data_IF_405703373868
#
_entry.id   IF_405703373868
#
_cell.length_a   1.000
_cell.length_b   1.000
_cell.length_c   1.000
_cell.angle_alpha   90.00
_cell.angle_beta   90.00
_cell.angle_gamma   90.00
#
_symmetry.space_group_name_H-M   'P 1'
#
loop_
_entity.id
_entity.type
_entity.pdbx_description
1 polymer ?
#
# COMPACT_ATOMS: atom_id res chain seq x y z
N UNK A 1 18.33 22.63 -4.33
CA UNK A 1 17.45 23.20 -3.88
C UNK A 1 16.77 22.82 -2.42
N UNK A 2 16.00 23.23 -1.61
CA UNK A 2 15.64 22.39 -0.63
C UNK A 2 14.47 22.89 -1.10
N UNK A 3 13.02 21.43 -1.28
CA UNK A 3 11.91 21.29 -0.92
C UNK A 3 11.28 22.51 -0.84
N UNK A 4 9.91 23.10 -0.87
CA UNK A 4 8.78 23.68 -0.66
C UNK A 4 8.43 22.73 0.70
N UNK A 5 8.47 22.60 1.70
CA UNK A 5 8.56 22.26 3.01
C UNK A 5 7.06 22.77 3.42
N UNK A 6 6.17 22.20 3.52
CA UNK A 6 4.87 22.88 3.45
C UNK A 6 5.66 23.83 5.66
N UNK A 7 4.93 25.26 4.81
CA UNK A 7 5.47 26.13 6.08
C UNK A 7 4.81 25.82 7.16
N UNK A 8 3.69 25.32 7.41
CA UNK A 8 3.13 24.63 8.07
C UNK A 8 3.37 23.22 9.03
N UNK A 9 4.54 22.55 8.65
CA UNK A 9 5.31 21.13 9.32
C UNK A 9 5.74 21.71 10.70
N UNK A 10 6.36 22.90 10.61
CA UNK A 10 7.26 23.44 11.86
C UNK A 10 6.43 23.35 12.93
N UNK A 11 5.31 23.61 12.82
CA UNK A 11 4.13 23.61 14.03
C UNK A 11 3.82 22.81 14.73
N UNK A 12 3.44 21.77 13.36
CA UNK A 12 2.79 20.65 13.79
C UNK A 12 3.54 19.65 14.01
N UNK A 13 4.68 19.58 13.83
CA UNK A 13 5.78 18.66 14.12
C UNK A 13 5.83 18.96 15.90
N UNK A 14 6.13 20.16 16.32
CA UNK A 14 5.97 20.08 17.80
C UNK A 14 4.97 20.02 18.46
N UNK A 15 3.54 19.85 18.02
CA UNK A 15 2.62 19.81 18.32
C UNK A 15 2.14 18.18 19.16
N UNK A 16 2.95 17.47 17.27
CA UNK A 16 2.87 16.08 17.32
C UNK A 16 4.37 15.81 18.44
N UNK A 17 5.27 16.26 18.72
CA UNK A 17 6.13 15.64 19.92
C UNK A 17 5.61 15.94 21.26
N UNK A 18 4.90 17.52 21.36
CA UNK A 18 4.20 17.33 22.65
C UNK A 18 3.04 16.36 22.64
N UNK A 19 2.48 16.13 22.22
CA UNK A 19 1.45 15.03 22.03
C UNK A 19 2.20 13.44 22.53
N UNK A 20 3.19 13.32 21.48
CA UNK A 20 3.65 11.77 21.69
C UNK A 20 4.27 12.02 23.35
N UNK A 21 4.77 12.98 23.76
CA UNK A 21 5.93 13.27 25.05
C UNK A 21 4.82 12.85 26.32
N UNK A 22 3.39 13.15 26.26
CA UNK A 22 2.41 13.49 26.95
C UNK A 22 2.14 15.05 27.64
N UNK A 23 3.39 16.25 27.30
CA UNK A 23 3.36 17.38 27.66
C UNK A 23 1.80 18.08 27.24
N UNK A 24 1.54 17.51 26.13
CA UNK A 24 -0.15 17.82 25.67
C UNK A 24 -0.58 16.77 26.19
N UNK A 25 -1.89 16.69 27.24
CA UNK A 25 -2.66 15.51 26.95
C UNK A 25 -4.26 15.66 26.52
N UNK A 26 -4.91 14.47 26.08
CA UNK A 26 -5.71 14.16 25.76
C UNK A 26 -7.00 15.63 26.57
N UNK A 27 -7.66 16.13 25.76
CA UNK A 27 -8.68 17.35 25.58
C UNK A 27 -8.07 18.45 26.06
N UNK A 28 -7.15 19.07 26.45
CA UNK A 28 -5.84 20.06 26.08
C UNK A 28 -6.60 20.57 25.12
N UNK A 29 -6.12 22.32 25.42
CA UNK A 29 -6.64 23.43 23.72
C UNK A 29 -5.27 23.69 23.06
N UNK A 30 -5.72 23.26 21.96
CA UNK A 30 -4.45 24.10 21.24
C UNK A 30 -4.36 25.62 20.76
N UNK A 31 -3.05 26.07 20.46
CA UNK A 31 -3.07 27.93 20.37
C UNK A 31 -4.29 27.98 19.56
N UNK A 32 -4.80 29.05 19.21
CA UNK A 32 -5.39 29.16 18.21
C UNK A 32 -5.47 29.40 16.78
N UNK A 33 -5.64 29.32 15.86
CA UNK A 33 -5.52 29.88 14.46
C UNK A 33 -4.41 31.11 14.57
N UNK A 34 -5.43 32.35 14.91
CA UNK A 34 -4.70 33.26 15.16
C UNK A 34 -3.12 33.40 15.87
N UNK A 35 -2.96 32.52 17.33
CA UNK A 35 -2.27 32.53 18.09
C UNK A 35 -0.75 31.85 16.52
N UNK A 36 -0.94 30.96 16.08
CA UNK A 36 -0.02 30.03 15.36
C UNK A 36 0.38 30.90 14.12
N UNK A 37 -0.57 31.58 13.42
CA UNK A 37 -0.06 32.54 12.38
C UNK A 37 0.77 33.61 12.71
N UNK A 38 0.64 34.10 14.13
CA UNK A 38 1.36 35.27 14.68
C UNK A 38 2.93 34.59 15.36
N UNK A 39 2.84 33.49 15.92
CA UNK A 39 3.99 33.22 15.87
C UNK A 39 5.08 32.03 14.79
N UNK A 40 4.09 31.66 14.36
CA UNK A 40 5.37 31.33 13.45
C UNK A 40 4.99 32.36 12.02
N UNK A 41 4.79 33.12 11.98
CA UNK A 41 4.58 33.91 10.89
C UNK A 41 3.90 33.50 9.43
N UNK A 42 2.92 32.60 9.48
CA UNK A 42 1.97 31.99 8.94
C UNK A 42 0.79 32.51 8.40
N UNK A 43 0.70 32.14 6.82
CA UNK A 43 -1.32 32.57 6.67
C UNK A 43 -2.19 31.99 7.44
N UNK A 44 -3.34 32.08 7.43
CA UNK A 44 -4.29 31.62 7.99
C UNK A 44 -4.63 30.24 7.30
N UNK A 45 -4.54 30.35 5.73
CA UNK A 45 -4.66 28.93 5.06
C UNK A 45 -3.59 27.85 5.45
N UNK A 46 -2.38 28.40 5.80
CA UNK A 46 -1.40 27.18 6.25
C UNK A 46 -1.44 27.15 7.60
N UNK A 47 -2.00 27.60 7.94
CA UNK A 47 -1.97 27.10 9.52
C UNK A 47 -3.45 26.14 9.74
N UNK A 48 -4.40 26.50 9.01
CA UNK A 48 -5.75 25.90 8.91
C UNK A 48 -5.11 24.37 8.09
N UNK A 49 -4.56 24.56 7.31
CA UNK A 49 -3.81 23.17 6.71
C UNK A 49 -2.85 22.45 7.54
N UNK A 50 -2.26 22.79 8.78
CA UNK A 50 -1.73 22.58 9.27
C UNK A 50 -2.31 21.77 10.87
N UNK A 51 -3.22 22.59 11.04
CA UNK A 51 -4.34 22.03 11.82
C UNK A 51 -5.02 20.60 11.60
N UNK A 52 -5.58 20.73 9.69
CA UNK A 52 -6.30 19.98 9.43
C UNK A 52 -5.28 18.42 8.87
N UNK A 53 -4.42 18.52 8.91
CA UNK A 53 -3.44 17.51 8.78
C UNK A 53 -3.21 16.99 10.45
N UNK A 54 -3.37 18.09 11.44
CA UNK A 54 -3.00 16.97 12.85
C UNK A 54 -4.52 16.28 13.04
N UNK A 55 -5.34 16.71 12.66
CA UNK A 55 -7.22 16.50 12.79
C UNK A 55 -6.84 14.89 11.82
N UNK A 56 -6.32 14.74 10.32
CA UNK A 56 -6.52 13.74 9.59
C UNK A 56 -5.29 13.04 10.42
N UNK A 57 -4.14 13.11 11.30
CA UNK A 57 -3.23 12.03 12.21
C UNK A 57 -4.09 11.75 13.49
N UNK A 58 -5.38 12.11 13.35
CA UNK A 58 -6.10 11.88 14.49
C UNK A 58 -5.76 12.01 16.05
N UNK A 59 -4.39 12.93 15.90
CA UNK A 59 -4.00 13.55 16.93
C UNK A 59 -5.00 15.01 17.67
N UNK A 60 -5.58 15.50 17.12
CA UNK A 60 -6.56 16.79 17.25
C UNK A 60 -8.12 16.19 17.03
N UNK A 61 -9.03 17.19 17.47
CA UNK A 61 -10.07 17.08 17.10
C UNK A 61 -10.16 18.45 17.01
N UNK A 62 -10.68 18.87 15.57
CA UNK A 62 -11.71 20.52 15.90
C UNK A 62 -12.56 20.53 16.65
N UNK A 63 -13.25 21.41 17.42
CA UNK A 63 -14.67 21.84 18.10
C UNK A 63 -15.08 22.77 17.66
N UNK A 64 -16.53 22.76 16.95
CA UNK A 64 -17.01 23.85 16.75
C UNK A 64 -17.36 25.30 17.79
N UNK A 65 -16.63 26.26 17.23
CA UNK A 65 -16.28 27.71 18.06
C UNK A 65 -15.52 27.69 18.95
N UNK A 66 -14.93 26.30 19.51
CA UNK A 66 -14.06 26.25 20.30
C UNK A 66 -12.42 26.14 20.11
N UNK A 67 -12.82 26.04 18.73
CA UNK A 67 -10.77 25.63 17.97
C UNK A 67 -10.46 24.07 18.05
N UNK A 68 -9.05 23.67 18.92
CA UNK A 68 -8.59 22.53 18.26
C UNK A 68 -8.30 21.96 19.75
N UNK A 69 -8.36 20.81 20.29
CA UNK A 69 -8.21 20.05 21.39
C UNK A 69 -7.42 19.36 21.28
N UNK A 70 -6.62 18.22 21.68
CA UNK A 70 -5.82 16.97 21.32
C UNK A 70 -7.11 16.08 21.39
N UNK A 71 -7.17 14.97 20.57
CA UNK A 71 -8.04 13.94 20.58
C UNK A 71 -8.03 13.08 21.27
N UNK A 72 -9.17 12.87 22.00
CA UNK A 72 -8.84 11.72 22.80
C UNK A 72 -8.33 10.42 21.82
N UNK A 73 -6.96 9.89 22.70
CA UNK A 73 -6.88 8.54 21.82
C UNK A 73 -7.69 7.46 22.85
N UNK A 74 -9.20 7.21 22.05
CA UNK A 74 -9.64 6.03 22.78
C UNK A 74 -8.95 5.33 22.15
N UNK A 75 -7.93 4.71 22.79
CA UNK A 75 -7.59 3.20 22.30
C UNK A 75 -9.17 2.62 22.97
N UNK A 76 -9.88 2.40 22.24
CA UNK A 76 -11.05 1.34 22.51
C UNK A 76 -10.33 0.43 21.34
N UNK A 77 -10.53 -0.46 22.89
CA UNK A 77 -9.71 -1.97 22.21
C UNK A 77 -10.42 -2.03 21.24
N UNK A 78 -10.07 -2.15 20.09
CA UNK A 78 -10.71 -3.25 18.64
C UNK A 78 -10.88 -4.12 19.39
N UNK A 79 -11.91 -4.87 19.06
CA UNK A 79 -12.00 -6.71 19.07
C UNK A 79 -10.99 -6.89 18.91
N UNK A 80 -10.24 -7.98 19.51
CA UNK A 80 -8.78 -8.68 18.54
C UNK A 80 -9.44 -9.64 17.91
N UNK A 81 -9.11 -9.45 16.28
CA UNK A 81 -9.16 -10.49 15.24
C UNK A 81 -8.27 -12.03 15.83
N UNK A 82 -9.43 -12.77 16.44
CA UNK A 82 -8.73 -14.21 16.35
C UNK A 82 -8.49 -14.81 15.20
N UNK A 83 -7.45 -15.22 15.00
CA UNK A 83 -7.28 -15.90 13.66
C UNK A 83 -6.71 -17.24 13.90
N UNK A 84 -6.97 -18.20 13.27
CA UNK A 84 -6.32 -19.76 13.90
C UNK A 84 -4.76 -20.02 13.30
N UNK A 85 -4.30 -20.74 14.25
CA UNK A 85 -2.92 -21.30 14.00
C UNK A 85 -3.02 -22.58 12.94
N UNK A 86 -3.67 -23.31 13.04
CA UNK A 86 -4.45 -24.27 11.76
C UNK A 86 -4.46 -23.96 10.40
N UNK A 87 -3.48 -24.87 9.46
CA UNK A 87 -3.65 -24.38 8.06
C UNK A 87 -4.85 -24.31 7.42
N UNK A 88 -5.54 -23.73 6.67
CA UNK A 88 -6.27 -24.13 6.19
C UNK A 88 -6.06 -23.51 4.05
N UNK A 89 -7.40 -24.28 3.49
CA UNK A 89 -7.14 -24.37 2.00
C UNK A 89 -7.31 -23.08 1.73
N UNK A 90 -6.47 -22.47 0.67
CA UNK A 90 -6.98 -21.20 0.16
C UNK A 90 -8.24 -20.86 -0.97
N UNK A 91 -9.01 -21.18 -0.43
CA UNK A 91 -10.23 -20.88 -0.76
C UNK A 91 -10.79 -19.60 -0.14
N UNK A 92 -11.67 -19.03 -1.46
CA UNK A 92 -12.63 -18.55 -1.29
C UNK A 92 -14.12 -18.31 -0.78
N UNK A 93 -14.81 -18.14 0.63
CA UNK A 93 -15.63 -18.25 0.66
C UNK A 93 -16.87 -17.84 0.12
N UNK A 94 -17.13 -16.63 -0.23
CA UNK A 94 -17.50 -15.52 -1.05
C UNK A 94 -17.09 -15.56 -2.26
N UNK A 95 -18.00 -15.17 -3.55
CA UNK A 95 -17.67 -15.24 -4.18
C UNK A 95 -17.13 -13.94 -4.68
N UNK A 96 -15.67 -13.09 -5.20
CA UNK A 96 -14.79 -12.28 -5.30
C UNK A 96 -15.15 -11.50 -6.48
N UNK A 97 -16.19 -12.24 -7.56
CA UNK A 97 -16.79 -11.77 -8.71
C UNK A 97 -17.24 -10.78 -8.61
N UNK A 98 -17.95 -9.76 -7.48
CA UNK A 98 -18.52 -8.46 -7.68
C UNK A 98 -17.16 -7.43 -7.83
N UNK A 99 -15.97 -7.56 -7.54
CA UNK A 99 -14.86 -6.64 -7.72
C UNK A 99 -14.47 -6.70 -9.13
N UNK A 100 -14.59 -7.15 -9.58
CA UNK A 100 -14.03 -7.48 -11.60
C UNK A 100 -14.69 -7.18 -12.67
N UNK A 101 -16.04 -6.54 -12.42
CA UNK A 101 -16.95 -6.66 -13.21
C UNK A 101 -17.97 -4.95 -13.42
N UNK A 102 -17.36 -4.23 -12.40
CA UNK A 102 -17.86 -3.07 -12.19
C UNK A 102 -16.47 -1.81 -12.82
N UNK A 103 -16.35 -1.64 -13.94
CA UNK A 103 -15.80 -1.08 -14.51
C UNK A 103 -16.56 0.07 -15.27
N UNK A 104 -17.73 0.32 -15.55
CA UNK A 104 -18.18 1.66 -16.27
C UNK A 104 -19.24 2.04 -16.05
N UNK A 105 -19.14 2.73 -14.75
CA UNK A 105 -20.81 3.09 -14.62
C UNK A 105 -20.26 4.74 -14.78
N UNK A 106 -20.84 5.61 -15.32
CA UNK A 106 -20.63 6.97 -15.25
C UNK A 106 -21.70 7.08 -14.11
N UNK A 107 -21.01 8.27 -12.99
CA UNK A 107 -22.01 8.96 -12.16
C UNK A 107 -21.61 8.13 -10.54
N UNK A 108 -20.94 7.38 -10.27
CA UNK A 108 -20.36 6.56 -9.82
C UNK A 108 -19.43 6.96 -8.60
N UNK A 109 -19.04 7.12 -7.66
CA UNK A 109 -17.84 7.12 -6.56
C UNK A 109 -17.00 6.08 -6.39
N UNK A 110 -16.26 5.39 -7.15
CA UNK A 110 -15.36 4.45 -7.48
C UNK A 110 -14.26 4.51 -6.20
N UNK A 111 -14.23 3.92 -5.18
CA UNK A 111 -13.25 4.29 -4.23
C UNK A 111 -12.93 3.05 -4.00
N UNK A 112 -13.22 1.72 -5.00
CA UNK A 112 -12.62 0.13 -4.68
C UNK A 112 -11.46 -0.38 -5.80
N UNK A 113 -11.14 0.61 -6.95
CA UNK A 113 -10.13 0.01 -7.47
C UNK A 113 -8.63 1.09 -7.46
N UNK A 114 -7.86 -0.21 -6.51
CA UNK A 114 -6.27 0.22 -6.11
C UNK A 114 -5.51 0.71 -6.89
N UNK A 115 -6.36 1.38 -8.03
CA UNK A 115 -5.09 1.93 -9.53
C UNK A 115 -5.16 3.48 -9.27
N UNK A 116 -3.72 3.87 -10.16
CA UNK A 116 -4.05 5.62 -10.18
C UNK A 116 -5.37 6.12 -10.92
N UNK A 117 -6.07 7.10 -10.89
CA UNK A 117 -6.55 7.54 -12.06
C UNK A 117 -6.05 8.05 -12.83
N UNK A 118 -6.85 9.02 -14.28
CA UNK A 118 -6.22 9.42 -15.18
C UNK A 118 -5.26 10.34 -14.80
N UNK A 119 -5.85 10.88 -13.86
CA UNK A 119 -5.54 12.80 -13.47
C UNK A 119 -3.35 12.49 -12.72
N UNK A 120 -3.21 11.45 -12.28
CA UNK A 120 -2.40 11.09 -11.75
C UNK A 120 -1.62 10.17 -12.49
N UNK A 121 -2.17 9.41 -13.72
CA UNK A 121 -0.54 9.13 -14.77
C UNK A 121 -0.21 10.45 -15.30
N UNK A 122 1.03 10.32 -15.78
CA UNK A 122 1.90 11.45 -16.44
C UNK A 122 1.50 11.51 -18.15
N UNK A 123 0.93 11.17 -18.49
CA UNK A 123 0.00 10.58 -19.76
C UNK A 123 1.25 10.83 -21.17
N UNK A 124 1.43 12.87 -20.70
CA UNK A 124 2.67 13.54 -21.76
C UNK A 124 3.96 13.17 -21.75
N UNK A 125 4.47 12.40 -20.63
CA UNK A 125 5.52 11.99 -20.13
C UNK A 125 5.59 11.11 -20.59
N UNK A 126 4.87 9.94 -20.42
CA UNK A 126 4.97 8.39 -21.05
C UNK A 126 4.43 8.24 -22.65
N UNK A 127 4.14 9.14 -23.28
CA UNK A 127 3.73 8.76 -24.58
C UNK A 127 4.85 9.85 -25.00
N UNK A 128 5.01 10.48 -25.19
CA UNK A 128 6.12 11.63 -25.75
C UNK A 128 7.92 10.49 -25.73
N UNK A 129 7.76 9.86 -24.03
CA UNK A 129 9.00 9.28 -23.86
C UNK A 129 8.42 7.60 -24.71
N UNK A 130 7.17 7.03 -24.94
CA UNK A 130 7.26 5.96 -25.85
C UNK A 130 7.63 6.31 -27.28
N UNK A 131 7.26 7.38 -27.97
CA UNK A 131 7.43 7.91 -29.80
C UNK A 131 8.98 8.45 -29.86
N UNK A 132 9.72 8.74 -28.51
CA UNK A 132 11.51 9.20 -28.61
C UNK A 132 11.51 7.43 -29.12
N UNK A 133 11.42 6.67 -27.81
CA UNK A 133 12.03 5.54 -27.88
C UNK A 133 11.83 4.50 -29.26
N UNK A 134 10.42 4.74 -30.09
CA UNK A 134 10.37 4.34 -31.05
C UNK A 134 11.00 4.61 -32.38
N UNK A 135 11.50 5.89 -32.18
CA UNK A 135 12.10 6.35 -33.32
C UNK A 135 13.48 6.40 -33.29
N UNK A 136 14.16 6.12 -31.91
CA UNK A 136 15.69 6.10 -31.80
C UNK A 136 16.01 4.42 -31.87
N UNK A 137 15.14 3.69 -31.54
CA UNK A 137 15.11 2.31 -31.25
C UNK A 137 14.78 1.14 -32.47
N UNK A 138 13.65 1.86 -33.09
CA UNK A 138 13.06 1.54 -34.39
C UNK A 138 12.87 -0.23 -34.47
N UNK A 139 13.33 -0.47 -35.33
CA UNK A 139 13.23 -2.27 -35.24
C UNK A 139 13.57 -3.05 -34.21
N UNK A 140 14.86 -2.23 -33.61
CA UNK A 140 15.33 -3.55 -32.53
C UNK A 140 13.85 -4.01 -31.74
N UNK A 141 13.04 -2.87 -31.29
CA UNK A 141 11.59 -2.89 -30.62
C UNK A 141 11.43 -4.53 -30.95
N UNK A 142 11.40 -5.21 -32.16
CA UNK A 142 10.64 -6.03 -32.81
C UNK A 142 11.03 -7.14 -32.18
N UNK A 143 12.34 -7.06 -31.49
CA UNK A 143 13.44 -8.39 -31.47
C UNK A 143 12.95 -8.69 -29.98
N UNK A 144 13.41 -10.23 -29.69
CA UNK A 144 13.28 -11.01 -28.46
C UNK A 144 14.10 -10.06 -27.65
N UNK A 145 14.16 -9.69 -26.59
CA UNK A 145 15.47 -8.93 -25.32
C UNK A 145 15.49 -10.20 -25.00
N UNK A 146 16.96 -9.73 -23.84
CA UNK A 146 17.34 -10.88 -23.18
C UNK A 146 16.17 -11.36 -21.94
N UNK A 147 16.30 -12.86 -22.06
CA UNK A 147 15.06 -13.60 -20.92
C UNK A 147 14.90 -12.78 -19.31
N UNK A 148 15.68 -12.58 -18.82
CA UNK A 148 16.18 -12.09 -17.38
C UNK A 148 15.91 -10.18 -17.31
N UNK A 149 15.80 -9.42 -18.91
CA UNK A 149 15.32 -8.66 -18.87
C UNK A 149 16.48 -7.53 -19.47
N UNK A 150 16.67 -6.43 -20.34
CA UNK A 150 17.80 -5.43 -20.20
C UNK A 150 18.83 -5.74 -18.93
N UNK A 151 19.79 -5.31 -19.45
CA UNK A 151 21.18 -5.02 -18.50
C UNK A 151 20.81 -3.73 -17.87
N UNK A 152 20.93 -2.66 -18.78
CA UNK A 152 20.61 -1.37 -18.32
C UNK A 152 19.54 -1.18 -17.51
N UNK A 153 18.62 -1.72 -17.72
CA UNK A 153 17.70 -1.49 -16.93
C UNK A 153 17.43 -2.34 -15.50
N UNK A 154 18.17 -3.12 -14.91
CA UNK A 154 18.40 -3.83 -14.26
C UNK A 154 19.85 -3.26 -13.17
N UNK A 155 20.76 -2.25 -13.89
CA UNK A 155 21.86 -1.94 -13.23
C UNK A 155 21.14 -0.74 -12.80
N UNK A 156 19.76 0.31 -13.59
CA UNK A 156 19.29 1.15 -13.07
C UNK A 156 18.13 1.14 -11.69
N UNK A 157 17.69 -0.18 -11.35
CA UNK A 157 17.23 -1.01 -10.69
C UNK A 157 17.99 -0.80 -9.30
N UNK A 158 19.05 -1.43 -9.49
CA UNK A 158 20.34 -1.64 -8.78
C UNK A 158 20.35 -0.49 -7.98
N UNK A 159 20.87 0.57 -8.94
CA UNK A 159 21.46 2.01 -8.30
C UNK A 159 20.20 2.34 -7.35
N UNK A 160 18.99 2.09 -8.07
CA UNK A 160 18.01 2.91 -7.42
C UNK A 160 17.36 2.28 -5.63
N UNK A 161 17.67 1.10 -5.56
CA UNK A 161 18.04 0.13 -4.53
C UNK A 161 18.66 0.74 -3.62
N UNK A 162 19.94 0.48 -3.86
CA UNK A 162 21.06 1.12 -2.86
C UNK A 162 20.76 2.48 -2.64
N UNK A 163 20.08 3.24 -3.01
CA UNK A 163 19.69 4.99 -2.94
C UNK A 163 18.96 4.43 -1.80
N UNK A 164 18.21 3.22 -1.37
CA UNK A 164 17.35 2.93 0.23
C UNK A 164 18.16 2.11 0.51
N UNK A 165 19.36 1.90 0.45
CA UNK A 165 19.63 0.85 1.66
C UNK A 165 19.30 -0.75 1.34
N UNK A 166 18.75 -1.41 0.33
CA UNK A 166 18.86 -2.71 -0.02
C UNK A 166 20.13 -2.91 -1.22
N UNK A 167 20.51 -4.14 -0.47
CA UNK A 167 21.28 -4.61 -1.32
C UNK A 167 20.73 -5.33 -2.20
N UNK A 168 20.84 -5.06 -4.00
CA UNK A 168 20.54 -6.11 -4.81
C UNK A 168 22.00 -6.03 -5.86
N UNK A 169 21.93 -7.48 -6.14
CA UNK A 169 22.73 -7.87 -7.13
C UNK A 169 21.74 -7.30 -8.69
N UNK A 170 22.60 -6.91 -10.10
CA UNK A 170 21.95 -7.30 -11.50
C UNK A 170 21.69 -8.83 -11.58
N UNK A 171 22.96 -9.65 -11.03
CA UNK A 171 22.66 -10.95 -11.50
C UNK A 171 21.74 -11.98 -10.79
N UNK A 172 20.69 -11.17 -9.84
CA UNK A 172 19.54 -11.83 -9.05
C UNK A 172 18.54 -11.03 -9.54
N UNK A 173 17.85 -10.31 -10.81
CA UNK A 173 17.06 -9.45 -10.95
C UNK A 173 16.51 -10.12 -12.21
N UNK A 174 15.22 -10.19 -11.89
CA UNK A 174 14.42 -10.59 -13.45
C UNK A 174 13.33 -9.17 -13.24
N UNK A 175 13.35 -8.98 -14.86
CA UNK A 175 11.92 -8.20 -15.67
C UNK A 175 10.88 -9.45 -15.34
N UNK A 176 9.68 -8.69 -15.13
CA UNK A 176 8.61 -9.50 -14.94
C UNK A 176 7.13 -8.38 -16.02
N UNK A 177 6.43 -8.92 -16.28
CA UNK A 177 4.96 -8.63 -16.76
C UNK A 177 4.25 -7.91 -15.48
N UNK A 178 4.61 -7.16 -14.38
CA UNK A 178 3.80 -6.74 -13.49
C UNK A 178 4.20 -7.33 -12.02
N UNK A 179 3.81 -7.18 -10.71
CA UNK A 179 3.88 -7.66 -10.16
C UNK A 179 3.27 -9.14 -9.56
N UNK A 180 2.24 -9.18 -10.12
CA UNK A 180 1.67 -10.82 -9.84
C UNK A 180 2.40 -11.84 -10.69
N UNK A 181 2.60 -12.02 -11.83
CA UNK A 181 4.05 -12.54 -12.63
C UNK A 181 4.49 -12.63 -11.10
N UNK A 182 5.54 -11.94 -11.41
CA UNK A 182 6.61 -11.83 -9.69
C UNK A 182 6.68 -12.49 -8.83
N UNK A 183 5.18 -12.15 -8.54
CA UNK A 183 4.80 -12.93 -7.14
C UNK A 183 4.52 -14.65 -7.75
N UNK A 184 3.89 -14.96 -9.04
CA UNK A 184 3.41 -16.14 -9.20
C UNK A 184 4.53 -17.02 -9.52
N UNK A 185 5.77 -16.67 -9.87
CA UNK A 185 7.18 -17.38 -10.47
C UNK A 185 7.90 -17.74 -9.23
N UNK A 186 7.57 -16.56 -8.17
CA UNK A 186 8.53 -16.93 -7.21
C UNK A 186 7.90 -18.07 -6.26
N UNK A 187 6.96 -18.10 -5.80
CA UNK A 187 5.76 -19.02 -4.67
C UNK A 187 5.86 -20.11 -5.68
N UNK A 188 5.63 -20.64 -6.75
CA UNK A 188 5.45 -21.37 -7.45
C UNK A 188 7.52 -21.85 -7.80
N UNK A 189 7.89 -21.60 -7.66
CA UNK A 189 9.38 -21.98 -7.83
C UNK A 189 9.86 -22.81 -6.59
N UNK A 190 9.66 -22.17 -5.41
CA UNK A 190 10.05 -22.42 -4.13
C UNK A 190 8.73 -23.94 -3.27
N UNK A 191 7.33 -23.50 -3.73
CA UNK A 191 6.38 -24.14 -2.99
C UNK A 191 6.09 -25.39 -3.79
N UNK A 192 5.38 -26.44 -3.40
CA UNK A 192 4.56 -27.15 -4.24
C UNK A 192 2.91 -27.15 -3.51
N UNK A 193 1.54 -27.71 -4.43
CA UNK A 193 0.59 -28.29 -4.05
C UNK A 193 0.51 -28.63 -2.13
N UNK A 194 -0.43 -28.13 -1.58
CA UNK A 194 -0.50 -27.91 -0.30
C UNK A 194 0.67 -27.89 0.46
N UNK A 195 1.60 -27.19 0.18
CA UNK A 195 2.64 -26.83 1.07
C UNK A 195 1.70 -25.83 1.54
N UNK A 196 2.43 -25.13 3.16
CA UNK A 196 1.74 -23.97 4.13
C UNK A 196 2.53 -23.12 3.96
N UNK A 197 1.98 -21.90 3.72
CA UNK A 197 2.72 -20.46 3.80
C UNK A 197 1.93 -19.73 4.82
N UNK A 198 2.74 -18.70 5.31
CA UNK A 198 2.47 -17.99 6.11
C UNK A 198 2.09 -16.80 5.52
N UNK A 199 0.76 -15.89 5.32
CA UNK A 199 0.23 -15.00 4.51
C UNK A 199 -0.48 -13.55 6.07
N UNK A 200 0.00 -12.65 5.40
CA UNK A 200 -0.70 -11.73 5.64
C UNK A 200 -2.11 -11.66 6.01
N UNK A 201 -2.96 -11.04 7.23
CA UNK A 201 -4.48 -10.60 6.82
C UNK A 201 -4.41 -9.14 7.54
N UNK A 202 -5.71 -8.65 7.20
CA UNK A 202 -6.02 -9.10 5.80
C UNK A 202 -5.41 -9.03 4.35
N UNK A 203 -5.45 -9.69 3.61
CA UNK A 203 -4.27 -9.22 2.47
C UNK A 203 -4.86 -8.99 0.94
N UNK A 204 -4.25 -8.26 0.11
CA UNK A 204 -4.94 -8.05 -1.26
C UNK A 204 -5.46 -9.34 -1.90
N UNK A 205 -6.77 -9.38 -2.36
CA UNK A 205 -7.43 -10.24 -3.27
C UNK A 205 -6.23 -11.25 -4.42
N UNK A 206 -5.49 -10.19 -5.12
CA UNK A 206 -4.95 -10.75 -5.96
C UNK A 206 -3.87 -11.35 -5.71
N UNK A 207 -3.16 -11.02 -4.18
CA UNK A 207 -2.60 -12.01 -3.55
C UNK A 207 -3.02 -13.55 -3.14
N UNK A 208 -4.07 -13.41 -2.77
CA UNK A 208 -4.58 -14.83 -2.38
C UNK A 208 -5.29 -15.40 -3.62
N UNK A 209 -5.19 -15.02 -4.54
CA UNK A 209 -6.15 -15.66 -6.03
C UNK A 209 -4.63 -16.53 -5.87
N UNK A 210 -3.38 -15.66 -6.40
CA UNK A 210 -2.28 -16.61 -6.64
C UNK A 210 -1.83 -17.49 -6.13
N UNK A 211 -2.06 -17.85 -4.38
CA UNK A 211 -1.79 -18.42 -3.71
C UNK A 211 -3.12 -19.61 -4.24
N UNK A 212 -4.63 -19.13 -4.45
CA UNK A 212 -5.24 -19.87 -4.33
C UNK A 212 -5.11 -21.02 -5.32
N UNK A 213 -4.35 -20.69 -6.72
CA UNK A 213 -4.16 -21.07 -8.14
C UNK A 213 -3.00 -22.29 -8.17
N UNK A 214 -2.38 -21.86 -7.35
CA UNK A 214 -0.64 -22.51 -6.98
C UNK A 214 -1.64 -23.94 -5.68
N UNK A 215 -3.19 -23.88 -5.16
CA UNK A 215 -3.66 -25.01 -4.46
C UNK A 215 -2.62 -24.96 -3.06
N UNK A 216 -1.83 -23.91 -2.55
CA UNK A 216 -1.48 -23.48 -1.31
C UNK A 216 -2.19 -23.64 0.29
N UNK A 217 -1.88 -24.27 1.15
CA UNK A 217 -2.56 -23.61 2.21
C UNK A 217 -2.24 -22.75 3.26
N UNK A 218 -2.94 -21.95 3.99
CA UNK A 218 -2.13 -20.44 4.39
C UNK A 218 -2.66 -20.94 5.84
N UNK A 219 -1.93 -20.14 6.72
CA UNK A 219 -1.97 -19.37 8.28
C UNK A 219 -2.10 -17.77 7.73
N UNK A 220 -3.04 -17.31 8.22
CA UNK A 220 -3.12 -16.55 8.33
C UNK A 220 -2.39 -15.36 9.64
N UNK A 221 -1.48 -14.11 8.99
CA UNK A 221 -0.67 -13.21 10.33
C UNK A 221 -1.57 -12.55 10.55
N UNK A 222 -1.62 -11.67 11.38
CA UNK A 222 -2.80 -10.48 11.89
C UNK A 222 -2.02 -9.71 11.37
N UNK A 223 -2.34 -8.50 10.53
CA UNK A 223 -2.00 -6.85 10.84
C UNK A 223 -2.51 -6.28 11.18
N UNK A 224 -2.74 -6.15 12.41
CA UNK A 224 -3.25 -5.38 13.42
C UNK A 224 -3.57 -3.98 13.39
N UNK A 225 -4.79 -3.13 13.66
CA UNK A 225 -4.73 -1.61 13.27
C UNK A 225 -3.76 -0.69 14.61
N UNK A 226 -3.12 0.02 13.81
CA UNK A 226 -2.40 0.78 14.97
C UNK A 226 -0.73 0.15 15.10
N UNK A 227 -1.07 -1.49 15.43
CA UNK A 227 0.08 -2.35 15.66
C UNK A 227 1.28 -2.92 14.84
N UNK A 228 0.26 -3.15 13.45
CA UNK A 228 0.82 -3.69 12.20
C UNK A 228 1.01 -5.10 12.14
N UNK A 229 1.97 -5.89 11.84
CA UNK A 229 2.12 -6.99 11.54
C UNK A 229 2.69 -7.84 12.83
N UNK A 230 2.00 -8.82 13.11
CA UNK A 230 2.13 -9.46 14.41
C UNK A 230 2.89 -10.91 14.20
N UNK A 231 4.39 -10.20 14.73
CA UNK A 231 5.36 -11.15 14.46
C UNK A 231 5.17 -11.70 15.79
N UNK A 232 4.96 -12.01 17.14
CA UNK A 232 5.19 -12.69 17.96
C UNK A 232 4.09 -14.14 17.57
N UNK A 233 2.54 -13.80 17.10
CA UNK A 233 1.95 -14.41 15.93
C UNK A 233 2.57 -15.69 15.05
N UNK A 234 3.75 -14.71 14.47
CA UNK A 234 4.33 -15.14 13.52
C UNK A 234 5.31 -15.98 13.99
N UNK A 235 5.76 -16.13 14.75
CA UNK A 235 6.74 -17.28 15.86
C UNK A 235 6.01 -18.15 16.42
N UNK A 236 4.56 -17.98 16.83
CA UNK A 236 4.03 -19.27 17.39
C UNK A 236 3.97 -20.44 15.88
N UNK A 237 3.62 -19.65 14.93
CA UNK A 237 3.03 -20.35 13.87
C UNK A 237 4.07 -21.08 12.90
N UNK A 238 4.93 -20.57 12.96
CA UNK A 238 6.58 -21.34 12.74
C UNK A 238 6.71 -22.00 13.87
N UNK A 239 6.83 -22.51 15.00
CA UNK A 239 6.68 -23.49 15.76
C UNK A 239 5.94 -24.57 15.66
N UNK A 240 4.72 -24.45 15.43
CA UNK A 240 3.58 -25.39 14.97
C UNK A 240 3.69 -25.54 13.53
N UNK A 241 4.08 -25.29 12.59
CA UNK A 241 3.50 -25.65 11.54
C UNK A 241 4.99 -25.87 10.36
N UNK A 242 5.09 -26.53 9.73
CA UNK A 242 6.04 -26.32 8.44
C UNK A 242 5.79 -25.48 7.87
N UNK A 243 6.09 -24.40 7.59
CA UNK A 243 5.84 -22.92 6.70
C UNK A 243 7.01 -22.72 5.87
N UNK A 244 6.68 -22.90 4.19
CA UNK A 244 7.65 -22.70 3.01
C UNK A 244 7.74 -21.59 2.83
N UNK A 245 7.14 -20.59 2.92
CA UNK A 245 7.34 -19.44 2.61
C UNK A 245 6.33 -18.31 3.43
N UNK A 246 6.72 -17.11 3.55
CA UNK A 246 6.26 -15.75 4.49
C UNK A 246 6.13 -15.28 3.77
N UNK A 247 4.68 -14.43 3.00
CA UNK A 247 4.29 -13.60 2.14
C UNK A 247 3.80 -12.37 2.47
N UNK A 248 4.16 -11.11 2.48
CA UNK A 248 3.64 -9.92 3.18
C UNK A 248 4.44 -8.70 2.25
N UNK A 249 3.49 -7.31 2.79
CA UNK A 249 3.51 -6.16 2.05
C UNK A 249 4.22 -5.48 3.42
N UNK A 250 5.56 -4.65 3.43
CA UNK A 250 6.06 -4.06 4.73
C UNK A 250 5.76 -2.86 4.31
N UNK A 251 5.60 -2.38 3.35
CA UNK A 251 5.31 -0.64 3.18
C UNK A 251 3.77 -0.26 2.68
N UNK A 252 3.43 0.07 3.42
CA UNK A 252 2.39 0.59 2.79
C UNK A 252 1.09 -0.04 2.90
N UNK A 253 0.81 -0.95 3.25
CA UNK A 253 -0.18 -2.42 3.37
C UNK A 253 -1.25 -2.40 2.56
N UNK A 254 -1.54 -2.92 1.48
CA UNK A 254 -3.34 -3.38 1.13
C UNK A 254 -3.64 -4.22 1.08
N UNK A 255 -4.74 -4.02 2.64
CA UNK A 255 -5.78 -2.50 2.48
C UNK A 255 -5.56 -1.83 3.37
N UNK A 256 -4.51 -2.32 4.54
CA UNK A 256 -4.62 -1.19 5.83
C UNK A 256 -3.90 -0.04 5.85
N UNK A 257 -3.04 0.03 4.75
CA UNK A 257 -2.13 1.63 4.85
C UNK A 257 -1.08 1.09 5.67
N UNK A 258 -0.45 0.45 6.58
CA UNK A 258 0.22 0.08 7.99
C UNK A 258 1.46 0.25 7.17
N UNK A 259 2.10 0.83 8.27
CA UNK A 259 4.06 1.00 7.48
C UNK A 259 4.39 0.06 8.51
N UNK A 260 4.95 -1.10 8.41
CA UNK A 260 6.04 -1.91 9.24
C UNK A 260 7.32 -0.92 9.84
N UNK A 261 7.65 -0.84 11.25
CA UNK A 261 8.83 -0.35 11.52
C UNK A 261 10.08 -1.20 11.22
N UNK A 262 11.08 -0.92 11.41
CA UNK A 262 12.33 -1.27 10.88
C UNK A 262 12.34 -2.21 11.95
N UNK A 263 12.01 -2.29 13.05
CA UNK A 263 12.24 -3.26 14.45
C UNK A 263 11.50 -4.04 13.87
N UNK A 264 10.14 -3.92 13.20
CA UNK A 264 9.30 -5.21 13.53
C UNK A 264 9.90 -5.96 12.02
N UNK A 265 10.55 -4.90 10.67
CA UNK A 265 10.72 -5.91 9.87
C UNK A 265 12.11 -6.55 9.84
N UNK A 266 12.95 -6.11 10.93
CA UNK A 266 14.26 -7.06 11.40
C UNK A 266 13.55 -8.35 12.34
N UNK A 267 12.43 -8.56 12.81
CA UNK A 267 11.99 -9.21 13.69
C UNK A 267 11.30 -10.09 13.19
N UNK A 268 10.64 -10.17 11.80
CA UNK A 268 10.24 -10.82 11.25
C UNK A 268 11.14 -11.39 10.29
N UNK A 269 12.43 -10.96 9.91
CA UNK A 269 13.87 -11.05 9.22
C UNK A 269 14.53 -12.13 10.16
N UNK A 270 14.64 -12.06 11.26
CA UNK A 270 15.10 -13.12 12.25
C UNK A 270 14.00 -14.88 12.22
N UNK A 271 12.95 -14.26 12.58
CA UNK A 271 11.82 -15.71 12.26
C UNK A 271 12.29 -16.74 11.22
N UNK A 272 11.87 -15.86 10.21
CA UNK A 272 12.41 -16.27 8.75
C UNK A 272 13.79 -16.78 8.55
N UNK A 273 15.02 -16.54 9.32
CA UNK A 273 16.39 -16.84 9.45
C UNK A 273 16.54 -18.13 10.27
N UNK A 274 15.87 -17.94 11.74
CA UNK A 274 16.15 -19.26 12.27
C UNK A 274 15.43 -20.25 12.36
N UNK A 275 14.04 -20.40 10.75
CA UNK A 275 13.60 -21.60 10.32
C UNK A 275 13.74 -21.59 9.14
N UNK A 276 14.91 -20.90 8.33
CA UNK A 276 15.50 -21.28 7.12
C UNK A 276 13.97 -20.94 5.88
N UNK A 277 13.28 -19.94 6.74
CA UNK A 277 12.00 -19.87 5.59
C UNK A 277 12.07 -19.06 4.85
N UNK A 278 12.04 -18.58 3.59
CA UNK A 278 12.08 -17.84 2.40
C UNK A 278 10.91 -16.57 2.59
N UNK A 279 11.07 -15.40 2.90
CA UNK A 279 10.56 -14.38 2.65
C UNK A 279 9.77 -13.90 0.87
N UNK A 280 9.01 -12.99 0.41
CA UNK A 280 8.46 -12.97 -0.30
C UNK A 280 7.92 -11.60 -0.07
N UNK A 281 8.67 -10.23 -0.07
CA UNK A 281 7.85 -8.98 0.17
C UNK A 281 7.37 -8.19 -0.85
N UNK A 282 6.37 -7.65 -1.25
CA UNK A 282 5.50 -6.73 -2.18
C UNK A 282 6.37 -5.38 -1.60
N UNK A 283 6.82 -5.10 -2.38
CA UNK A 283 7.46 -3.42 -2.27
C UNK A 283 6.61 -2.69 -3.40
N UNK A 284 5.66 -2.80 -3.76
CA UNK A 284 4.46 -2.04 -5.34
C UNK A 284 4.43 -0.60 -4.52
N UNK A 285 4.17 -0.48 -3.34
CA UNK A 285 4.03 0.94 -2.35
C UNK A 285 4.97 1.63 -2.06
N UNK A 286 6.18 1.57 -1.68
CA UNK A 286 7.60 1.69 -0.76
C UNK A 286 7.63 3.32 -1.62
N UNK A 287 7.90 3.51 -3.07
CA UNK A 287 8.07 4.98 -3.47
C UNK A 287 6.77 5.81 -2.94
N UNK A 288 5.77 5.52 -2.47
CA UNK A 288 4.60 6.22 -2.10
C UNK A 288 4.41 6.81 -0.75
N UNK A 289 5.27 6.64 -0.27
CA UNK A 289 5.49 7.91 0.90
C UNK A 289 5.15 9.30 0.98
N UNK A 290 4.36 9.56 1.91
CA UNK A 290 4.19 11.21 1.60
C UNK A 290 4.88 11.80 2.72
N UNK A 291 5.93 11.64 3.40
CA UNK A 291 6.76 12.30 4.81
C UNK A 291 8.07 11.32 4.68
N UNK A 292 9.09 12.19 5.46
CA UNK A 292 10.42 12.00 5.39
C UNK A 292 11.01 11.23 4.32
N UNK A 293 11.66 9.69 4.44
CA UNK A 293 12.07 9.73 3.59
C UNK A 293 11.85 7.60 2.77
N UNK A 294 11.94 7.28 2.07
CA UNK A 294 11.57 6.02 1.55
C UNK A 294 12.10 5.03 2.62
N UNK A 295 10.94 4.53 3.50
CA UNK A 295 11.05 3.27 4.36
C UNK A 295 11.79 2.29 3.74
N UNK A 296 12.96 1.50 4.93
CA UNK A 296 13.69 0.54 4.11
C UNK A 296 12.79 -0.65 4.09
N UNK A 297 13.30 -1.91 3.48
CA UNK A 297 12.41 -3.13 2.75
C UNK A 297 13.12 -4.26 4.30
N UNK A 298 12.19 -5.35 3.79
CA UNK A 298 13.07 -6.57 4.81
C UNK A 298 14.39 -7.10 4.15
N UNK A 299 14.60 -7.00 3.21
CA UNK A 299 15.68 -7.08 2.25
C UNK A 299 16.89 -5.99 2.24
N UNK A 300 16.85 -5.28 3.31
CA UNK A 300 18.16 -4.32 3.77
C UNK A 300 18.56 -5.14 4.60
N UNK A 301 18.22 -6.09 5.46
CA UNK A 301 18.51 -6.80 6.32
C UNK A 301 18.69 -8.21 6.23
N UNK A 302 18.85 -8.48 4.94
CA UNK A 302 18.75 -9.97 4.57
C UNK A 302 20.44 -10.05 4.42
N UNK A 303 20.78 -10.89 5.09
CA UNK A 303 22.48 -11.37 4.76
C UNK A 303 22.65 -12.64 4.31
N UNK A 304 21.24 -13.85 4.30
CA UNK A 304 21.38 -15.05 3.58
C UNK A 304 20.73 -15.50 2.62
N UNK A 305 20.45 -14.12 2.12
CA UNK A 305 19.65 -14.27 0.71
C UNK A 305 18.39 -15.15 0.59
N UNK A 306 17.52 -14.87 1.96
CA UNK A 306 16.13 -15.68 1.82
C UNK A 306 15.32 -14.57 2.05
N UNK A 307 15.32 -13.06 1.32
CA UNK A 307 14.46 -12.08 0.81
C UNK A 307 14.25 -12.21 -0.38
N UNK A 308 12.90 -12.81 -1.45
CA UNK A 308 12.19 -12.25 -2.41
C UNK A 308 12.03 -10.74 -2.70
N UNK A 309 12.35 -9.99 -3.43
CA UNK A 309 11.73 -8.62 -3.45
C UNK A 309 10.82 -8.39 -4.47
N UNK A 310 9.52 -8.32 -4.74
CA UNK A 310 9.12 -8.17 -6.09
C UNK A 310 8.64 -6.54 -5.72
N UNK A 311 8.23 -6.30 -7.02
CA UNK A 311 8.02 -4.61 -7.36
C UNK A 311 7.32 -4.04 -8.63
N UNK A 312 6.51 -3.22 -9.04
CA UNK A 312 6.38 -2.47 -10.52
C UNK A 312 5.87 -1.25 -10.30
N UNK A 313 6.38 -1.02 -11.66
CA UNK A 313 5.44 0.55 -11.87
C UNK A 313 4.40 0.87 -11.96
N UNK A 314 3.45 -0.28 -12.20
CA UNK A 314 2.05 0.27 -12.22
C UNK A 314 1.10 1.27 -11.29
N UNK A 315 1.99 1.14 -9.94
CA UNK A 315 1.29 2.22 -8.91
C UNK A 315 2.13 3.17 -9.46
N UNK A 316 3.22 3.30 -9.58
CA UNK A 316 4.33 4.39 -9.34
C UNK A 316 4.28 4.96 -10.65
N UNK A 317 3.90 4.92 -11.63
CA UNK A 317 3.51 5.28 -13.25
C UNK A 317 2.13 5.18 -13.39
N UNK A 318 1.98 4.11 -13.87
CA UNK A 318 0.93 3.61 -15.09
C UNK A 318 0.43 2.31 -15.28
N UNK A 319 -0.89 1.62 -15.17
CA UNK A 319 -0.81 0.56 -14.89
C UNK A 319 -0.99 -0.47 -16.15
N UNK A 320 -0.82 0.79 -17.31
CA UNK A 320 -0.58 0.19 -18.47
C UNK A 320 1.02 -0.07 -19.32
N UNK A 321 2.21 0.03 -18.78
CA UNK A 321 3.14 -0.09 -18.89
C UNK A 321 3.43 -1.13 -18.26
N UNK A 322 2.64 -2.10 -17.88
CA UNK A 322 2.84 -3.69 -17.68
C UNK A 322 4.33 -4.22 -17.47
N UNK A 323 5.21 -3.62 -16.34
CA UNK A 323 6.75 -3.74 -16.02
C UNK A 323 6.57 -3.87 -14.43
N UNK A 324 7.24 -5.17 -14.06
CA UNK A 324 7.83 -5.10 -13.11
C UNK A 324 9.47 -5.58 -12.61
N UNK A 325 9.83 -6.25 -11.62
CA UNK A 325 10.87 -6.84 -11.32
C UNK A 325 10.67 -7.65 -9.80
N UNK A 326 12.01 -8.59 -9.99
CA UNK A 326 11.84 -9.45 -8.78
C UNK A 326 13.27 -9.74 -8.69
N UNK A 327 13.63 -9.50 -7.16
CA UNK A 327 15.05 -9.62 -6.75
C UNK A 327 15.10 -11.16 -6.41
N UNK A 328 15.43 -11.88 -6.59
CA UNK A 328 15.37 -13.27 -6.44
C UNK A 328 16.26 -14.07 -5.16
N UNK A 329 17.37 -13.39 -4.64
CA UNK A 329 18.16 -13.78 -3.74
C UNK A 329 19.08 -15.36 -4.50
N UNK A 330 19.27 -16.03 -3.71
CA UNK A 330 19.32 -17.42 -3.21
C UNK A 330 18.63 -18.38 -4.22
N UNK A 331 17.11 -17.95 -5.02
CA UNK A 331 16.66 -18.88 -5.51
C UNK A 331 16.13 -18.34 -6.80
N UNK A 332 16.94 -17.66 -7.59
CA UNK A 332 17.27 -17.39 -9.13
C UNK A 332 16.86 -18.35 -9.98
N UNK A 333 18.12 -19.22 -9.85
CA UNK A 333 18.39 -20.27 -10.95
C UNK A 333 16.92 -21.06 -10.74
N UNK A 334 15.90 -21.56 -9.86
CA UNK A 334 14.84 -22.06 -10.13
C UNK A 334 13.45 -20.75 -10.54
N UNK A 335 13.59 -20.04 -10.37
CA UNK A 335 12.87 -18.98 -10.76
C UNK A 335 13.07 -18.01 -11.87
N UNK A 336 14.27 -18.42 -12.72
CA UNK A 336 14.59 -17.67 -13.81
C UNK A 336 14.50 -18.79 -14.96
N UNK A 337 14.15 -20.27 -14.24
CA UNK A 337 13.77 -21.70 -15.00
C UNK A 337 12.18 -21.29 -15.57
N UNK A 338 11.20 -21.51 -14.37
CA UNK A 338 10.18 -21.15 -14.47
C UNK A 338 9.78 -19.90 -14.98
N UNK A 339 10.20 -19.08 -15.06
CA UNK A 339 10.27 -17.28 -15.79
C UNK A 339 10.21 -17.68 -17.51
N UNK A 340 11.18 -18.76 -17.56
CA UNK A 340 11.52 -18.88 -19.49
C UNK A 340 10.55 -19.20 -19.41
N UNK A 341 9.87 -20.73 -19.25
CA UNK A 341 8.54 -21.50 -19.54
C UNK A 341 7.28 -20.91 -19.36
N UNK A 342 7.26 -19.66 -18.58
CA UNK A 342 5.81 -18.87 -19.02
C UNK A 342 5.99 -18.24 -20.03
N UNK A 343 7.26 -17.45 -20.02
CA UNK A 343 7.46 -16.40 -21.95
C UNK A 343 8.73 -15.35 -21.50
N UNK A 344 9.57 -15.58 -22.82
CA UNK A 344 10.83 -15.49 -22.79
C UNK A 344 11.17 -13.85 -22.35
N UNK A 345 10.49 -13.00 -22.78
CA UNK A 345 11.09 -11.73 -22.56
C UNK A 345 9.96 -10.88 -22.53
N UNK A 346 10.32 -9.79 -21.69
CA UNK A 346 8.75 -8.52 -21.03
C UNK A 346 9.04 -7.93 -22.60
N UNK A 347 8.31 -7.05 -23.06
CA UNK A 347 7.87 -5.90 -23.78
C UNK A 347 9.41 -4.72 -24.03
N UNK A 348 10.26 -4.95 -24.93
CA UNK A 348 11.22 -3.97 -25.13
C UNK A 348 10.88 -2.76 -25.38
N UNK A 349 10.07 -2.26 -25.51
CA UNK A 349 9.40 -0.72 -25.63
C UNK A 349 9.04 -0.61 -24.53
N UNK A 350 8.54 -1.26 -23.37
CA UNK A 350 8.02 -0.31 -22.11
C UNK A 350 9.57 -0.87 -21.31
N UNK A 351 10.74 -1.54 -21.49
CA UNK A 351 11.87 -1.75 -20.76
C UNK A 351 12.62 -0.65 -21.23
N UNK A 352 12.74 0.03 -22.76
CA UNK A 352 13.46 1.24 -23.24
C UNK A 352 12.84 2.59 -22.53
N UNK A 353 11.35 2.36 -22.47
CA UNK A 353 10.58 3.72 -21.95
C UNK A 353 11.21 3.70 -20.15
N UNK A 354 11.32 2.92 -19.64
CA UNK A 354 11.62 2.85 -18.39
C UNK A 354 13.41 2.87 -18.18
N UNK A 355 13.84 2.69 -18.74
CA UNK A 355 15.40 2.91 -18.99
C UNK A 355 15.66 4.65 -18.92
N UNK A 356 14.79 5.34 -19.88
CA UNK A 356 14.84 6.87 -20.30
C UNK A 356 14.36 7.59 -19.02
N UNK A 357 13.02 7.41 -18.51
CA UNK A 357 12.80 7.97 -17.71
C UNK A 357 13.35 7.35 -16.01
N UNK A 358 13.83 6.46 -15.91
CA UNK A 358 15.19 6.49 -14.88
C UNK A 358 16.54 7.10 -14.87
N UNK A 359 17.05 7.22 -16.28
CA UNK A 359 18.10 8.04 -16.41
C UNK A 359 18.05 9.22 -16.69
N UNK A 360 16.76 10.19 -16.20
CA UNK A 360 16.47 11.12 -16.49
C UNK A 360 15.63 11.42 -14.94
N UNK A 361 15.73 12.56 -14.72
CA UNK A 361 15.35 13.13 -13.29
C UNK A 361 13.74 13.07 -13.77
N UNK A 362 12.98 12.79 -14.77
CA UNK A 362 11.46 13.27 -14.74
C UNK A 362 10.56 12.36 -13.95
N UNK A 363 11.11 11.01 -13.67
CA UNK A 363 10.43 9.67 -12.84
C UNK A 363 10.39 10.18 -11.21
N UNK A 364 11.78 10.99 -10.79
CA UNK A 364 11.36 10.93 -9.83
C UNK A 364 11.01 12.20 -9.60
N UNK A 365 11.10 13.56 -10.35
CA UNK A 365 9.98 14.73 -10.62
C UNK A 365 8.52 14.29 -10.29
N UNK A 366 7.78 13.32 -10.98
CA UNK A 366 6.78 12.71 -11.16
C UNK A 366 5.95 12.28 -9.81
N UNK A 367 7.22 11.17 -9.66
CA UNK A 367 6.99 10.93 -8.01
C UNK A 367 6.93 11.77 -7.16
N UNK A 368 7.23 12.87 -6.95
CA UNK A 368 7.54 14.03 -5.84
C UNK A 368 6.19 14.49 -5.93
N UNK A 369 5.61 14.78 -7.37
CA UNK A 369 4.05 15.47 -7.25
C UNK A 369 3.06 14.67 -7.36
N UNK A 370 3.05 13.87 -7.52
CA UNK A 370 2.24 12.06 -6.83
C UNK A 370 2.20 11.87 -6.09
N UNK A 371 3.18 12.03 -5.03
CA UNK A 371 3.15 11.53 -3.31
C UNK A 371 2.33 13.01 -2.72
N UNK A 372 2.70 14.14 -3.30
CA UNK A 372 1.91 15.18 -2.43
C UNK A 372 0.18 15.33 -2.77
N UNK A 373 0.04 14.73 -4.13
CA UNK A 373 -1.55 14.58 -4.63
C UNK A 373 -1.90 13.43 -3.89
N UNK A 374 -1.34 12.70 -3.82
CA UNK A 374 -1.79 11.42 -2.81
C UNK A 374 -2.39 11.74 -1.37
N UNK A 375 -1.24 12.68 -0.61
CA UNK A 375 -1.00 12.24 0.58
C UNK A 375 -2.78 14.13 0.75
N UNK A 376 -2.64 14.61 -0.11
CA UNK A 376 -4.15 15.63 -0.17
C UNK A 376 -5.00 15.14 -0.43
N UNK A 377 -5.06 13.87 -1.70
CA UNK A 377 -6.32 12.95 -1.35
C UNK A 377 -6.84 12.32 -0.46
N UNK A 378 -5.81 11.42 0.87
CA UNK A 378 -5.72 11.04 1.80
C UNK A 378 -6.28 12.09 2.73
N UNK A 379 -5.91 12.77 2.75
CA UNK A 379 -6.22 13.79 4.03
C UNK A 379 -7.80 14.05 3.61
N UNK A 380 -8.54 14.46 2.63
CA UNK A 380 -9.62 14.80 2.13
C UNK A 380 -10.59 13.70 2.08
N UNK A 381 -10.13 12.73 1.49
CA UNK A 381 -11.12 11.41 2.19
C UNK A 381 -11.13 10.79 3.53
N UNK A 382 -10.34 10.52 3.96
CA UNK A 382 -10.06 10.55 5.30
C UNK A 382 -11.24 11.70 6.63
N UNK A 383 -10.95 12.46 6.53
CA UNK A 383 -11.63 13.59 7.12
C UNK A 383 -13.54 13.34 6.52
N UNK A 384 -13.48 13.43 5.27
CA UNK A 384 -14.97 12.92 4.86
C UNK A 384 -15.47 12.02 4.87
N UNK A 385 -14.61 10.80 5.44
CA UNK A 385 -15.17 9.51 5.97
C UNK A 385 -15.68 9.56 7.53
N UNK A 386 -14.79 10.46 8.53
CA UNK A 386 -14.75 10.91 9.76
C UNK A 386 -16.17 11.43 9.79
N UNK A 387 -15.87 12.74 9.22
CA UNK A 387 -17.50 13.11 8.53
C UNK A 387 -18.76 12.53 8.70
N UNK A 388 -18.93 11.92 7.74
CA UNK A 388 -20.08 10.92 7.31
C UNK A 388 -20.44 10.14 8.39
N UNK A 389 -19.40 9.60 9.18
CA UNK A 389 -19.63 8.35 10.54
C UNK A 389 -18.73 8.76 11.64
N UNK A 390 -19.60 9.60 12.03
CA UNK A 390 -19.29 10.49 13.00
C UNK A 390 -19.56 9.26 14.49
N UNK A 391 -17.91 9.11 15.62
CA UNK A 391 -18.10 8.12 16.32
C UNK A 391 -18.40 6.68 16.17
N UNK A 392 -18.59 6.53 14.68
CA UNK A 392 -19.07 4.84 15.22
C UNK A 392 -17.85 4.25 13.73
N UNK A 393 -16.63 5.11 13.55
CA UNK A 393 -15.49 4.53 12.62
C UNK A 393 -14.40 4.62 13.38
N UNK A 394 -13.94 3.67 12.87
CA UNK A 394 -12.02 2.99 13.17
C UNK A 394 -11.23 3.36 12.15
N UNK A 395 -10.73 4.14 11.82
CA UNK A 395 -9.88 4.44 10.46
C UNK A 395 -8.17 4.10 11.00
N UNK A 396 -7.43 3.50 9.78
CA UNK A 396 -5.95 3.84 10.25
C UNK A 396 -5.49 4.88 9.03
N UNK A 397 -4.86 5.79 9.57
CA UNK A 397 -4.45 6.90 8.94
C UNK A 397 -3.06 6.69 8.00
N UNK A 398 -3.20 6.71 7.02
CA UNK A 398 -2.11 6.30 5.52
C UNK A 398 -0.80 7.00 6.36
N UNK A 399 0.11 6.50 5.79
CA UNK A 399 1.69 6.93 6.01
C UNK A 399 1.74 7.23 4.40
N UNK A 400 1.36 6.75 3.37
CA UNK A 400 1.69 6.20 1.79
C UNK A 400 0.64 5.59 1.55
N UNK A 401 1.03 4.98 0.24
CA UNK A 401 0.71 3.90 -0.58
C UNK A 401 -1.02 4.42 -1.35
N UNK A 402 -2.14 3.70 -1.26
CA UNK A 402 -3.02 4.24 -1.95
C UNK A 402 -4.48 3.77 -1.03
N UNK A 403 -4.37 3.53 0.02
CA UNK A 403 -5.74 2.67 1.34
C UNK A 403 -6.01 3.03 2.01
N UNK A 404 -6.98 3.63 2.36
CA UNK A 404 -7.91 3.71 3.87
C UNK A 404 -8.60 2.23 4.50
N UNK A 405 -8.01 1.91 5.36
CA UNK A 405 -8.88 0.49 6.27
C UNK A 405 -9.76 1.07 7.05
N UNK A 406 -10.70 1.13 7.13
CA UNK A 406 -11.84 1.24 7.82
C UNK A 406 -12.81 0.16 8.52
N UNK A 407 -13.30 0.09 10.19
CA UNK A 407 -14.16 -0.79 10.17
C UNK A 407 -15.70 0.12 11.33
N UNK A 408 -16.48 -0.37 10.69
CA UNK A 408 -17.83 -0.08 11.67
C UNK A 408 -17.90 -1.32 12.61
N UNK A 409 -18.45 -0.61 13.25
CA UNK A 409 -19.15 -1.00 14.73
C UNK A 409 -19.43 -2.70 14.56
N UNK A 410 -19.09 -3.86 15.25
CA UNK A 410 -19.79 -5.14 15.05
C UNK A 410 -21.11 -5.25 14.55
N UNK A 411 -21.84 -4.86 15.21
CA UNK A 411 -23.54 -4.78 15.25
C UNK A 411 -23.61 -3.90 13.98
N UNK A 412 -23.23 -3.15 13.25
CA UNK A 412 -23.80 -3.04 11.98
C UNK A 412 -23.98 -3.77 10.62
N UNK A 413 -24.78 -3.89 10.36
CA UNK A 413 -25.92 -4.72 9.41
C UNK A 413 -25.16 -4.12 8.26
N UNK A 414 -24.44 -4.90 8.00
CA UNK A 414 -23.30 -4.58 6.52
C UNK A 414 -24.22 -4.85 5.11
N UNK A 415 -25.28 -5.67 5.20
CA UNK A 415 -26.22 -5.67 3.93
C UNK A 415 -26.45 -4.51 3.68
N UNK A 416 -27.62 -3.52 4.78
CA UNK A 416 -28.18 -2.69 4.48
C UNK A 416 -27.04 -1.64 4.46
N UNK A 417 -26.10 -1.90 4.80
CA UNK A 417 -24.40 -0.54 4.36
C UNK A 417 -24.29 -0.58 2.99
N UNK A 418 -23.75 -2.03 2.42
CA UNK A 418 -23.67 -1.89 1.18
C UNK A 418 -24.89 -1.92 0.11
N UNK A 419 -26.11 -1.99 0.38
CA UNK A 419 -27.32 -1.97 0.02
C UNK A 419 -27.39 -0.39 -0.28
N UNK A 420 -27.04 0.68 0.55
CA UNK A 420 -27.06 1.99 0.85
C UNK A 420 -26.31 2.85 -0.38
N UNK A 421 -25.09 2.20 0.04
CA UNK A 421 -23.72 2.43 -0.93
C UNK A 421 -23.89 2.00 -2.26
N UNK A 422 -24.64 1.30 -2.54
CA UNK A 422 -25.01 0.97 -4.24
C UNK A 422 -26.15 1.76 -4.74
N UNK A 423 -27.45 2.69 -3.84
CA UNK A 423 -28.12 3.43 -3.79
C UNK A 423 -27.86 4.42 -4.12
N UNK A 424 -26.72 5.02 -3.64
CA UNK A 424 -26.21 6.56 -3.34
C UNK A 424 -25.07 6.39 -4.21
N UNK A 425 -24.26 5.45 -5.21
CA UNK A 425 -24.05 5.36 -5.91
C UNK A 425 -21.86 5.15 -5.45
N UNK A 426 -21.94 4.94 -4.02
CA UNK A 426 -20.28 4.57 -3.65
C UNK A 426 -19.83 3.16 -3.83
N UNK A 427 -18.85 3.02 -4.53
CA UNK A 427 -18.04 1.53 -4.20
C UNK A 427 -17.06 1.86 -3.23
N UNK A 428 -17.38 0.70 -2.09
CA UNK A 428 -15.89 0.54 -1.18
C UNK A 428 -15.98 -0.93 -1.57
N UNK A 429 -14.71 -1.66 -1.15
CA UNK A 429 -13.79 -3.16 -1.42
C UNK A 429 -14.32 -3.34 0.06
N UNK A 430 -15.58 -4.73 0.07
CA UNK A 430 -15.61 -5.53 0.77
C UNK A 430 -14.45 -5.93 2.02
N UNK A 431 -14.36 -5.98 3.64
CA UNK A 431 -13.20 -6.37 4.40
C UNK A 431 -13.15 -7.96 3.86
N UNK A 432 -14.43 -8.87 3.94
CA UNK A 432 -14.20 -10.02 3.53
C UNK A 432 -13.52 -10.34 2.59
N UNK A 433 -13.26 -9.80 1.31
CA UNK A 433 -12.76 -9.96 0.31
C UNK A 433 -11.06 -10.16 0.41
N UNK A 434 -10.48 -10.10 1.48
CA UNK A 434 -9.31 -9.80 2.30
C UNK A 434 -9.13 -10.62 2.80
N UNK A 435 -9.46 -11.72 3.02
CA UNK A 435 -9.06 -13.02 3.69
C UNK A 435 -9.47 -14.46 2.93
N UNK A 436 -9.52 -15.64 3.56
CA UNK A 436 -10.21 -16.42 3.23
C UNK A 436 -11.29 -16.66 4.71
N UNK A 437 -11.25 -16.23 5.70
CA UNK A 437 -12.24 -16.08 6.56
C UNK A 437 -12.91 -15.03 7.00
N UNK A 438 -14.06 -14.76 7.46
CA UNK A 438 -15.22 -13.89 7.45
C UNK A 438 -14.68 -13.08 8.73
N UNK A 439 -13.70 -12.81 9.47
CA UNK A 439 -13.50 -12.02 10.59
C UNK A 439 -13.26 -10.43 10.01
N UNK A 440 -13.44 -9.86 8.41
CA UNK A 440 -12.99 -8.53 8.34
C UNK A 440 -14.50 -8.20 7.99
N UNK A 441 -15.61 -8.65 7.84
CA UNK A 441 -17.21 -8.30 7.78
C UNK A 441 -17.84 -6.79 7.62
N UNK A 442 -17.42 -6.44 8.69
CA UNK A 442 -17.68 -5.03 9.16
C UNK A 442 -16.81 -4.14 8.65
N UNK A 443 -15.48 -4.58 7.85
CA UNK A 443 -14.50 -3.83 7.57
C UNK A 443 -14.49 -3.21 6.03
N UNK A 444 -14.69 -2.55 5.41
CA UNK A 444 -14.22 -2.37 4.23
C UNK A 444 -12.50 -1.01 4.04
N UNK A 445 -12.39 -1.37 2.68
CA UNK A 445 -11.20 -0.15 1.71
C UNK A 445 -11.93 0.66 1.31
N UNK A 446 -11.12 1.45 1.53
CA UNK A 446 -11.27 3.09 0.65
C UNK A 446 -9.98 3.30 -0.26
N UNK A 447 -10.10 3.72 -1.53
CA UNK A 447 -9.11 4.34 -2.73
C UNK A 447 -8.42 5.59 -2.79
N UNK A 448 -7.80 6.49 -1.97
CA UNK A 448 -7.56 7.95 -2.64
C UNK A 448 -6.64 7.76 -3.35
N UNK A 449 -6.44 7.20 -4.47
CA UNK A 449 -5.41 7.42 -6.09
C UNK A 449 -6.58 7.85 -6.93
N UNK A 450 -7.17 9.13 -6.41
CA UNK A 450 -8.22 9.05 -7.12
C UNK A 450 -8.80 10.47 -7.04
N UNK A 451 -9.20 11.93 -7.95
CA UNK A 451 -9.61 13.45 -7.23
C UNK A 451 -11.11 12.97 -6.94
N UNK A 452 -10.95 13.27 -5.98
CA UNK A 452 -12.80 13.48 -5.50
C UNK A 452 -13.38 14.82 -5.54
N UNK A 453 -14.58 14.43 -6.17
CA UNK A 453 -15.37 15.78 -6.81
C UNK A 453 -16.06 15.81 -5.26
N UNK A 454 -16.73 17.26 -5.58
CA UNK A 454 -17.80 17.41 -4.65
C UNK A 454 -19.48 16.40 -4.72
N UNK A 455 -19.57 15.62 -5.73
CA UNK A 455 -20.06 14.63 -5.80
C UNK A 455 -20.04 13.53 -4.96
N UNK A 456 -18.17 13.10 -5.45
CA UNK A 456 -18.08 12.19 -4.99
C UNK A 456 -18.07 12.38 -2.68
N UNK A 457 -18.44 13.31 -2.78
CA UNK A 457 -18.22 13.87 -0.91
C UNK A 457 -19.70 13.98 -0.66
N UNK A 458 -20.02 14.03 -1.26
CA UNK A 458 -21.75 14.37 -0.91
C UNK A 458 -22.21 12.82 -1.16
N UNK A 459 -21.92 12.28 -1.74
CA UNK A 459 -22.12 10.75 -1.84
C UNK A 459 -21.79 9.99 -0.74
N UNK A 460 -20.54 10.23 -0.02
CA UNK A 460 -20.19 9.33 0.69
C UNK A 460 -21.06 10.04 2.23
N UNK A 461 -21.34 11.19 2.06
CA UNK A 461 -22.02 11.63 3.35
C UNK A 461 -23.19 11.29 4.02
N UNK A 462 -23.76 11.28 2.52
CA UNK A 462 -25.12 10.54 2.11
C UNK A 462 -25.25 9.22 2.52
N UNK A 463 -23.92 8.23 2.75
CA UNK A 463 -24.05 6.71 3.12
C UNK A 463 -24.01 6.48 4.15
N UNK A 464 -23.01 7.58 4.90
CA UNK A 464 -23.02 7.70 6.44
C UNK A 464 -24.21 8.18 7.41
N UNK A 465 -24.86 9.33 6.72
CA UNK A 465 -25.58 10.21 7.57
C UNK A 465 -26.94 9.87 7.91
N UNK A 466 -27.50 8.81 7.48
CA UNK A 466 -28.44 7.63 8.14
C UNK A 466 -27.72 7.10 8.68
N UNK A 467 -27.87 7.07 10.58
CA UNK A 467 -27.71 6.61 11.22
C UNK A 467 -27.38 5.13 11.47
N UNK A 468 -26.64 4.82 11.65
CA UNK A 468 -26.24 2.83 11.61
C UNK A 468 -27.26 2.40 13.04
#
# INVERSE_FOLDING_TARGET
MMGKDYKYKIFTSKIEEAILTGLLKEGDRLPSIRTIKSEYNLSVSSVQSGYDYLVFKGLVTAVPRSGYIVARQSIQQLPQIELSTIPKDAVFRKKVHLITNQSNYRGQTVLNEASPSDIFIPQKLVLKTMQKVIKEKGASLLRYYPNNGSEELKELLVRRSALHGASISSDELLITDGALQALYIALASITSPNDIIAVESPCIFSILEVIANLKLRTVEIPVRFYEGFDTDYLKKVCLTNDIKAIVLTPNFHNPTGVLMTDESKKAVYQVALHHHIPIIENDIFGDLYFNGTRPSNIRNYDEAGLVLTYSSFSKSLAPGIRLGWLAAGQFFSKIERLKFALGRSVSPLNQEVMIKLLQSSAYDKHLRVFRQQLERQAMQLVGQLISAFPDSLHIQFPKGGYCIWAQLPLDTDMVQFYKRCTEEGVQFTPGATFSFTDVYDTCFRAVFAKQLTLFDLQAIKRVGGTTL
#
